data_IF_547923093027
#
_entry.id   IF_547923093027
#
_cell.length_a   1.000
_cell.length_b   1.000
_cell.length_c   1.000
_cell.angle_alpha   90.00
_cell.angle_beta   90.00
_cell.angle_gamma   90.00
#
_symmetry.space_group_name_H-M   'P 1'
#
loop_
_entity.id
_entity.type
_entity.pdbx_description
1 polymer ?
#
# COMPACT_ATOMS: atom_id res chain seq x y z
N UNK A 1 40.02 20.42 -0.67
CA UNK A 1 38.83 20.02 -0.89
C UNK A 1 38.04 21.56 -1.11
N UNK A 2 37.34 22.32 -2.10
CA UNK A 2 36.69 23.32 -2.43
C UNK A 2 35.44 23.02 -1.73
N UNK A 3 35.00 24.66 -1.09
CA UNK A 3 33.61 25.02 -0.26
C UNK A 3 32.75 24.43 -1.62
N UNK A 4 33.12 24.83 -2.61
CA UNK A 4 31.56 24.38 -3.38
C UNK A 4 31.34 23.11 -3.60
N UNK A 5 32.43 21.95 -3.58
CA UNK A 5 32.33 20.60 -3.43
C UNK A 5 31.80 20.42 -1.95
N UNK A 6 32.06 20.89 -1.27
CA UNK A 6 31.31 20.09 0.46
C UNK A 6 29.54 20.55 0.45
N UNK A 7 29.74 21.90 0.09
CA UNK A 7 28.07 22.12 -0.23
C UNK A 7 27.28 21.19 -1.12
N UNK A 8 28.14 20.99 -2.22
CA UNK A 8 27.15 19.97 -3.19
C UNK A 8 26.59 18.56 -2.49
N UNK A 9 27.68 18.29 -1.70
CA UNK A 9 27.86 16.48 -0.81
C UNK A 9 26.91 16.83 0.35
N UNK A 10 26.75 17.68 0.54
CA UNK A 10 25.53 18.12 1.92
C UNK A 10 24.16 18.54 1.86
N UNK A 11 23.98 18.80 0.63
CA UNK A 11 22.78 18.56 -0.22
C UNK A 11 22.14 17.20 -1.09
N UNK A 12 23.05 16.73 -1.05
CA UNK A 12 22.80 14.68 -1.40
C UNK A 12 22.64 14.12 -0.81
N UNK A 13 23.82 14.23 0.76
CA UNK A 13 23.06 13.65 1.87
C UNK A 13 21.97 14.01 2.44
N UNK A 14 21.64 15.27 2.12
CA UNK A 14 20.16 15.83 2.75
C UNK A 14 18.81 15.18 1.95
N UNK A 15 19.26 15.48 0.54
CA UNK A 15 17.97 14.79 -0.21
C UNK A 15 18.40 12.86 0.14
N UNK A 16 19.48 12.07 0.36
CA UNK A 16 19.28 10.88 0.59
C UNK A 16 18.63 10.90 2.17
N UNK A 17 18.73 11.26 3.18
CA UNK A 17 18.38 11.28 4.27
C UNK A 17 16.50 11.67 4.32
N UNK A 18 16.39 12.70 3.70
CA UNK A 18 14.83 13.10 3.66
C UNK A 18 14.16 12.12 2.76
N UNK A 19 14.25 11.13 1.45
CA UNK A 19 13.97 9.89 1.38
C UNK A 19 13.46 9.08 1.80
N UNK A 20 14.78 8.54 2.52
CA UNK A 20 15.19 7.52 4.07
C UNK A 20 13.85 7.73 4.71
N UNK A 21 13.66 8.95 5.76
CA UNK A 21 13.28 9.48 6.94
C UNK A 21 11.35 9.03 5.92
N UNK A 22 10.92 9.83 5.18
CA UNK A 22 9.97 10.32 4.60
C UNK A 22 9.23 8.83 3.72
N UNK A 23 9.84 8.25 3.03
CA UNK A 23 9.56 6.94 2.35
C UNK A 23 9.78 5.92 2.54
N UNK A 24 11.03 5.66 3.66
CA UNK A 24 11.66 4.33 3.75
C UNK A 24 12.38 3.64 2.88
N UNK A 25 12.74 4.67 1.93
CA UNK A 25 13.57 3.99 0.49
C UNK A 25 14.80 4.31 0.65
N UNK A 26 15.33 2.96 0.20
CA UNK A 26 16.89 2.71 0.59
C UNK A 26 17.89 3.08 -0.66
N UNK A 27 17.95 4.76 -0.38
CA UNK A 27 18.34 5.24 -1.31
C UNK A 27 19.44 5.92 -0.89
N UNK A 28 20.81 6.05 -1.20
CA UNK A 28 22.22 6.10 -1.14
C UNK A 28 22.77 7.75 -1.65
N UNK A 29 23.74 8.34 -1.42
CA UNK A 29 24.18 9.26 -2.55
C UNK A 29 25.40 8.29 -3.33
N UNK A 30 25.32 8.51 -4.45
CA UNK A 30 26.41 8.28 -4.98
C UNK A 30 27.97 8.83 -5.40
N UNK A 31 28.55 7.90 -5.05
CA UNK A 31 30.32 8.46 -4.48
C UNK A 31 30.50 8.88 -5.74
N UNK A 32 30.39 8.41 -6.89
CA UNK A 32 31.05 8.01 -8.27
C UNK A 32 30.07 8.44 -9.64
N UNK A 33 29.30 9.66 -8.76
CA UNK A 33 28.57 10.47 -10.06
C UNK A 33 29.96 11.11 -11.05
N UNK A 34 29.41 10.95 -11.92
CA UNK A 34 30.66 11.86 -13.02
C UNK A 34 32.14 10.84 -13.28
N UNK A 35 32.38 9.81 -12.68
CA UNK A 35 33.09 8.95 -12.98
C UNK A 35 32.76 7.37 -14.00
N UNK A 36 32.30 7.02 -14.68
CA UNK A 36 31.82 5.49 -15.14
C UNK A 36 30.96 5.34 -14.57
N UNK A 37 30.21 5.72 -13.89
CA UNK A 37 28.77 4.52 -13.10
C UNK A 37 27.65 4.46 -14.39
N UNK A 38 27.28 3.05 -14.13
CA UNK A 38 26.19 2.82 -15.17
C UNK A 38 24.73 4.08 -14.58
N UNK A 39 25.10 4.48 -13.79
CA UNK A 39 24.20 5.56 -13.10
C UNK A 39 24.51 6.62 -13.01
N UNK A 40 24.13 7.78 -13.96
CA UNK A 40 24.48 8.66 -13.58
C UNK A 40 23.72 10.22 -12.96
N UNK A 41 23.11 9.76 -12.36
CA UNK A 41 22.79 10.68 -10.78
C UNK A 41 23.21 10.71 -9.46
N UNK A 42 23.15 11.97 -8.86
CA UNK A 42 23.79 11.35 -7.88
C UNK A 42 22.99 10.91 -6.51
N UNK A 43 21.68 10.45 -7.01
CA UNK A 43 21.25 9.79 -5.78
C UNK A 43 20.77 8.35 -6.22
N UNK A 44 21.64 7.53 -6.02
CA UNK A 44 21.70 5.83 -6.25
C UNK A 44 20.22 5.41 -5.24
N UNK A 45 18.88 5.31 -6.28
CA UNK A 45 18.14 3.93 -5.72
C UNK A 45 18.07 2.73 -6.91
N UNK A 46 18.79 1.86 -6.02
CA UNK A 46 19.09 0.64 -6.92
C UNK A 46 18.24 -0.39 -6.73
N UNK A 47 17.21 -0.38 -5.76
CA UNK A 47 15.99 -0.75 -5.26
C UNK A 47 15.23 -0.21 -6.25
N UNK A 48 14.94 0.81 -6.82
CA UNK A 48 13.45 1.44 -7.37
C UNK A 48 12.92 1.59 -6.38
N UNK A 49 13.07 2.00 -5.31
CA UNK A 49 11.93 2.47 -4.19
C UNK A 49 11.20 3.91 -4.10
N UNK A 50 11.77 4.95 -5.24
CA UNK A 50 11.62 6.02 -5.63
C UNK A 50 10.87 6.10 -7.25
N UNK A 51 10.14 7.10 -7.54
CA UNK A 51 9.86 7.37 -9.09
C UNK A 51 10.92 8.10 -9.86
N UNK A 52 12.14 8.43 -9.05
CA UNK A 52 12.68 9.56 -9.09
C UNK A 52 14.00 9.02 -9.44
N UNK A 53 14.65 9.89 -10.60
CA UNK A 53 16.15 9.92 -11.01
C UNK A 53 16.51 11.61 -10.65
N UNK A 54 17.75 11.25 -9.40
CA UNK A 54 17.86 12.55 -9.02
C UNK A 54 19.40 13.27 -9.19
N UNK A 55 18.92 14.66 -9.77
CA UNK A 55 20.29 15.42 -9.86
C UNK A 55 20.29 16.27 -8.74
N UNK A 56 21.51 17.02 -7.91
CA UNK A 56 21.74 17.72 -7.27
C UNK A 56 22.35 18.90 -7.72
N UNK A 57 22.28 19.91 -7.30
CA UNK A 57 22.48 21.32 -7.79
C UNK A 57 23.14 22.33 -6.53
N UNK A 58 23.91 22.58 -5.98
CA UNK A 58 24.14 23.60 -5.40
C UNK A 58 25.00 24.68 -5.61
N UNK A 59 24.43 25.67 -6.58
CA UNK A 59 25.13 26.68 -7.33
C UNK A 59 24.37 28.16 -7.16
N UNK A 60 25.06 28.92 -7.09
CA UNK A 60 24.83 30.45 -6.74
C UNK A 60 23.86 31.13 -8.00
N UNK A 61 24.00 30.47 -9.11
CA UNK A 61 22.91 31.05 -10.06
C UNK A 61 22.09 29.87 -10.42
N UNK A 62 20.96 30.08 -10.41
CA UNK A 62 20.17 29.02 -11.03
C UNK A 62 19.78 28.63 -12.27
N UNK A 63 20.20 27.73 -12.74
CA UNK A 63 20.17 27.91 -14.46
C UNK A 63 19.40 25.96 -14.38
N UNK A 64 17.83 26.51 -14.16
CA UNK A 64 17.44 24.72 -14.56
C UNK A 64 17.09 24.56 -15.60
N UNK A 65 16.78 24.96 -16.94
CA UNK A 65 16.84 24.86 -18.05
C UNK A 65 18.12 24.03 -18.14
N UNK A 66 19.11 23.72 -18.15
CA UNK A 66 20.15 23.51 -18.27
C UNK A 66 20.62 21.97 -17.30
N UNK A 67 20.06 22.42 -16.19
CA UNK A 67 20.24 21.04 -14.81
C UNK A 67 19.14 19.99 -15.15
N UNK A 68 17.76 20.38 -15.58
CA UNK A 68 16.87 19.35 -16.34
C UNK A 68 17.20 18.84 -17.78
N UNK A 69 18.00 19.69 -18.59
CA UNK A 69 18.24 19.06 -19.81
C UNK A 69 19.58 17.72 -19.55
N UNK A 70 20.25 17.89 -19.08
CA UNK A 70 21.18 17.32 -17.87
C UNK A 70 20.35 15.92 -17.35
N UNK A 71 19.73 16.41 -16.22
CA UNK A 71 18.73 14.92 -15.53
C UNK A 71 17.85 14.32 -16.69
N UNK A 72 17.37 15.09 -17.89
CA UNK A 72 16.70 14.19 -18.91
C UNK A 72 17.95 13.10 -19.78
N UNK A 73 18.50 13.62 -19.93
CA UNK A 73 20.02 12.48 -20.45
C UNK A 73 20.53 11.81 -19.62
N UNK A 74 20.62 11.92 -18.32
CA UNK A 74 21.16 10.79 -17.74
C UNK A 74 19.83 9.90 -16.98
N UNK A 75 18.45 10.35 -16.85
CA UNK A 75 17.77 9.59 -16.15
C UNK A 75 17.05 8.09 -17.48
N UNK A 76 16.89 7.19 -16.67
CA UNK A 76 16.20 5.82 -17.17
C UNK A 76 14.54 6.10 -18.08
N UNK A 77 14.20 4.99 -18.96
CA UNK A 77 13.53 5.44 -19.42
C UNK A 77 11.88 4.99 -18.75
N UNK A 78 11.73 4.87 -17.20
CA UNK A 78 10.34 4.61 -16.40
C UNK A 78 10.96 5.36 -15.64
N UNK A 79 11.71 6.21 -15.37
CA UNK A 79 11.64 7.13 -13.98
C UNK A 79 12.00 8.65 -14.46
N UNK A 80 10.99 9.50 -13.60
CA UNK A 80 11.17 10.79 -13.71
C UNK A 80 12.24 11.86 -13.00
N UNK A 81 13.31 11.95 -14.40
CA UNK A 81 13.84 13.52 -14.18
C UNK A 81 13.54 14.41 -13.54
N UNK A 82 14.21 14.28 -12.23
CA UNK A 82 14.13 15.62 -10.98
C UNK A 82 15.42 16.32 -10.93
N UNK A 83 15.38 17.51 -11.12
CA UNK A 83 16.67 18.59 -10.44
C UNK A 83 15.76 18.82 -8.79
N UNK A 84 16.93 18.46 -8.31
CA UNK A 84 17.05 18.91 -6.65
C UNK A 84 17.90 20.02 -6.60
N UNK A 85 17.33 21.59 -5.85
CA UNK A 85 18.81 22.11 -5.50
C UNK A 85 18.20 23.39 -4.67
N UNK A 86 19.39 23.59 -4.50
CA UNK A 86 19.19 25.02 -3.15
C UNK A 86 19.29 26.36 -3.58
N UNK A 87 17.78 26.67 -2.86
CA UNK A 87 17.37 28.12 -3.55
C UNK A 87 17.71 29.09 -2.49
N UNK A 88 18.61 29.81 -2.01
CA UNK A 88 19.01 30.84 -0.42
C UNK A 88 18.35 29.28 0.66
N UNK A 89 17.47 29.87 1.49
CA UNK A 89 17.14 28.87 2.61
C UNK A 89 16.33 27.58 2.14
N UNK A 90 15.86 27.49 1.05
CA UNK A 90 14.71 26.07 0.81
C UNK A 90 15.57 25.60 -0.57
N UNK A 91 15.12 24.23 -0.07
CA UNK A 91 15.27 23.03 -1.02
C UNK A 91 14.16 22.92 -1.89
N UNK A 92 14.13 23.18 -3.43
CA UNK A 92 13.28 22.88 -4.35
C UNK A 92 13.31 21.72 -5.38
N UNK A 93 12.37 21.38 -5.73
CA UNK A 93 13.08 20.34 -6.82
C UNK A 93 11.86 20.47 -8.14
N UNK A 94 13.03 20.25 -9.26
CA UNK A 94 12.03 20.62 -10.58
C UNK A 94 11.50 19.64 -11.46
N UNK A 95 10.58 18.92 -11.75
CA UNK A 95 10.42 17.55 -12.69
C UNK A 95 9.26 18.12 -14.34
N UNK A 96 9.46 17.07 -15.08
CA UNK A 96 8.76 17.61 -16.03
C UNK A 96 7.00 17.80 -15.79
N UNK A 97 6.54 19.03 -16.50
CA UNK A 97 4.81 19.27 -16.14
C UNK A 97 3.99 17.68 -16.13
N UNK A 98 4.36 17.64 -17.13
CA UNK A 98 3.61 16.12 -17.37
C UNK A 98 3.63 15.13 -16.53
N UNK A 99 5.22 14.95 -16.19
CA UNK A 99 5.45 13.34 -14.42
C UNK A 99 4.25 14.39 -13.75
N UNK A 100 4.66 15.24 -13.37
CA UNK A 100 4.03 15.81 -12.34
C UNK A 100 2.78 15.59 -12.11
N UNK A 101 1.51 16.09 -13.52
CA UNK A 101 0.49 15.33 -13.54
C UNK A 101 -0.03 14.18 -13.41
N UNK A 102 1.07 13.24 -14.03
CA UNK A 102 0.73 11.95 -13.85
C UNK A 102 0.57 11.46 -12.40
N UNK A 103 1.74 12.09 -11.54
CA UNK A 103 2.05 11.55 -10.30
C UNK A 103 0.55 12.18 -9.80
N UNK A 104 -0.09 13.39 -9.97
CA UNK A 104 -1.59 13.77 -9.06
C UNK A 104 -2.39 12.81 -9.20
N UNK A 105 -2.65 12.09 -10.74
CA UNK A 105 -3.39 11.20 -11.46
C UNK A 105 -3.46 10.14 -10.17
N UNK A 106 -2.29 9.84 -10.09
CA UNK A 106 -1.82 8.10 -9.38
C UNK A 106 -2.50 8.41 -7.90
N UNK A 107 -2.03 9.35 -7.31
CA UNK A 107 -2.04 9.82 -5.80
C UNK A 107 -3.73 10.02 -5.90
N UNK A 108 -4.58 10.37 -6.94
CA UNK A 108 -6.29 10.77 -6.70
C UNK A 108 -6.63 8.86 -7.08
N UNK A 109 -6.25 8.16 -7.95
CA UNK A 109 -6.84 7.24 -8.10
C UNK A 109 -6.91 6.12 -6.95
N UNK A 110 -5.06 6.09 -6.50
CA UNK A 110 -4.82 5.65 -5.15
C UNK A 110 -5.81 5.48 -4.08
N UNK A 111 -5.92 7.01 -3.64
CA UNK A 111 -6.75 7.65 -3.10
C UNK A 111 -8.40 7.25 -2.54
N UNK A 112 -8.56 7.07 -4.27
CA UNK A 112 -10.42 6.59 -4.32
C UNK A 112 -10.22 4.92 -4.14
N UNK A 113 -9.19 4.41 -4.55
CA UNK A 113 -9.06 2.90 -4.57
C UNK A 113 -8.56 2.16 -2.97
N UNK A 114 -8.58 3.05 -1.86
CA UNK A 114 -8.36 2.91 -0.36
C UNK A 114 -10.04 3.30 0.16
N UNK A 115 -10.07 4.45 -0.57
CA UNK A 115 -11.87 4.55 0.35
C UNK A 115 -12.69 3.79 0.14
N UNK A 116 -12.59 3.26 -0.94
CA UNK A 116 -13.67 2.04 -1.63
C UNK A 116 -13.57 1.08 -0.84
N UNK A 117 -11.99 0.52 -0.68
CA UNK A 117 -11.34 -0.63 0.37
C UNK A 117 -11.96 -0.40 1.86
N UNK A 118 -12.03 0.72 2.21
CA UNK A 118 -12.18 1.70 3.43
C UNK A 118 -13.82 1.59 3.95
N UNK A 119 -15.08 1.68 2.60
CA UNK A 119 -16.04 1.20 2.72
C UNK A 119 -16.45 0.10 3.19
N UNK A 120 -17.11 -0.08 4.43
CA UNK A 120 -17.38 -1.85 5.46
C UNK A 120 -18.54 -2.12 3.71
N UNK A 121 -18.03 -3.45 3.12
CA UNK A 121 -19.39 -3.95 2.05
C UNK A 121 -20.05 -4.06 3.29
N UNK A 122 -21.08 -3.29 3.98
CA UNK A 122 -22.59 -3.80 4.71
C UNK A 122 -23.17 -4.61 3.72
N UNK A 123 -22.86 -5.79 3.33
CA UNK A 123 -24.27 -6.75 2.40
C UNK A 123 -25.40 -6.95 3.71
N UNK A 124 -26.40 -6.17 2.71
CA UNK A 124 -27.73 -5.92 3.68
C UNK A 124 -28.18 -7.15 4.15
N UNK A 125 -27.45 -7.20 5.93
CA UNK A 125 -27.87 -8.21 6.47
C UNK A 125 -29.18 -8.63 6.43
N UNK A 126 -30.33 -7.83 6.10
CA UNK A 126 -31.57 -8.85 5.47
C UNK A 126 -31.34 -9.63 4.04
N UNK A 127 -30.62 -9.43 3.04
CA UNK A 127 -30.35 -10.46 1.86
C UNK A 127 -29.79 -11.46 2.69
N UNK A 128 -28.42 -11.45 3.74
CA UNK A 128 -27.95 -12.57 4.21
C UNK A 128 -29.10 -13.51 5.23
N UNK A 129 -29.56 -13.13 5.97
CA UNK A 129 -30.60 -13.44 6.75
C UNK A 129 -32.01 -13.68 5.57
N UNK A 130 -32.31 -13.55 5.06
CA UNK A 130 -33.36 -13.96 3.82
C UNK A 130 -32.75 -15.22 3.16
N UNK A 131 -31.26 -15.43 2.85
CA UNK A 131 -30.49 -16.39 1.96
C UNK A 131 -30.43 -17.61 3.21
N UNK A 132 -30.02 -17.06 3.95
CA UNK A 132 -30.02 -18.47 5.02
C UNK A 132 -31.22 -18.61 6.18
N UNK A 133 -32.11 -17.88 5.97
CA UNK A 133 -33.47 -18.81 5.85
C UNK A 133 -33.93 -19.66 4.72
N UNK A 134 -34.38 -18.91 3.32
CA UNK A 134 -33.75 -19.49 2.41
C UNK A 134 -33.58 -21.27 2.63
N UNK A 135 -31.97 -20.85 2.87
CA UNK A 135 -30.97 -22.24 2.92
C UNK A 135 -31.96 -23.76 4.03
N UNK A 136 -31.99 -22.81 5.16
CA UNK A 136 -32.47 -23.48 5.89
C UNK A 136 -34.02 -24.15 5.61
N UNK A 137 -34.74 -23.94 5.01
CA UNK A 137 -36.09 -24.20 4.24
C UNK A 137 -35.99 -25.06 2.96
N UNK A 138 -34.31 -25.12 2.56
CA UNK A 138 -34.40 -25.73 1.35
C UNK A 138 -33.97 -27.23 1.87
N UNK A 139 -33.01 -27.01 2.94
CA UNK A 139 -32.14 -28.61 3.45
C UNK A 139 -33.07 -29.29 3.95
N UNK A 140 -34.04 -29.63 4.10
CA UNK A 140 -35.41 -30.89 4.77
C UNK A 140 -34.71 -30.75 6.66
N UNK A 141 -34.01 -29.87 7.08
CA UNK A 141 -33.16 -29.81 8.40
C UNK A 141 -34.38 -29.52 9.75
N UNK A 142 -35.50 -30.76 10.28
CA UNK A 142 -36.27 -30.47 10.94
C UNK A 142 -35.59 -30.50 12.53
N UNK A 143 -36.07 -29.20 13.32
CA UNK A 143 -35.59 -29.73 14.91
C UNK A 143 -36.59 -29.88 15.54
N UNK A 144 -36.11 -30.44 16.94
CA UNK A 144 -37.13 -31.47 17.74
C UNK A 144 -37.76 -30.36 18.78
N UNK A 145 -38.66 -30.39 19.52
CA UNK A 145 -39.35 -29.81 20.28
C UNK A 145 -37.93 -28.80 21.39
N UNK A 146 -36.88 -29.26 21.27
CA UNK A 146 -36.18 -28.72 22.25
C UNK A 146 -35.23 -28.28 21.40
N UNK A 147 -35.30 -28.07 20.40
CA UNK A 147 -34.66 -26.61 19.16
C UNK A 147 -33.24 -27.46 18.86
N UNK A 148 -33.25 -28.73 18.94
CA UNK A 148 -31.59 -29.22 18.23
C UNK A 148 -32.42 -30.15 16.70
N UNK A 149 -31.17 -30.11 16.13
CA UNK A 149 -30.90 -30.00 14.80
C UNK A 149 -31.22 -31.85 14.38
N UNK A 150 -32.53 -31.80 13.91
CA UNK A 150 -32.68 -33.50 13.44
C UNK A 150 -32.55 -33.65 11.90
N UNK A 151 -31.72 -34.62 11.52
CA UNK A 151 -31.16 -34.79 10.00
C UNK A 151 -32.37 -35.08 9.52
N UNK A 152 -32.28 -34.79 8.01
CA UNK A 152 -33.71 -35.16 6.85
C UNK A 152 -33.75 -36.81 6.74
N UNK A 153 -35.06 -37.61 6.86
CA UNK A 153 -35.08 -38.85 7.25
C UNK A 153 -35.46 -39.24 8.58
N UNK A 154 -35.10 -38.47 9.49
CA UNK A 154 -35.00 -39.09 11.16
C UNK A 154 -36.17 -38.26 12.02
N UNK A 155 -36.51 -39.31 12.63
CA UNK A 155 -37.92 -38.72 13.36
C UNK A 155 -37.77 -38.63 15.27
N UNK A 156 -35.98 -38.50 15.11
CA UNK A 156 -36.02 -38.46 16.61
C UNK A 156 -34.33 -38.02 16.85
N UNK A 157 -34.52 -36.99 17.72
CA UNK A 157 -33.15 -36.50 18.12
C UNK A 157 -32.01 -36.50 18.58
N UNK A 158 -30.78 -36.73 17.64
CA UNK A 158 -29.48 -37.17 18.05
C UNK A 158 -28.97 -36.70 19.06
N UNK A 159 -29.38 -36.01 20.08
CA UNK A 159 -28.48 -35.45 20.91
C UNK A 159 -28.64 -36.50 23.04
N UNK A 160 -28.09 -37.33 23.01
CA UNK A 160 -28.16 -38.21 23.54
C UNK A 160 -29.07 -37.63 25.36
N UNK A 161 -28.93 -36.62 25.54
CA UNK A 161 -29.83 -35.71 26.19
C UNK A 161 -30.95 -35.12 26.40
N UNK A 162 -31.25 -35.20 24.93
CA UNK A 162 -32.61 -35.15 24.77
C UNK A 162 -33.66 -36.16 24.70
N UNK A 163 -34.65 -35.54 25.89
CA UNK A 163 -36.28 -36.42 25.69
C UNK A 163 -36.27 -37.21 24.37
N UNK A 164 -36.64 -36.62 23.29
CA UNK A 164 -36.57 -36.97 22.05
C UNK A 164 -35.72 -38.06 21.26
N UNK A 165 -34.58 -38.14 21.98
CA UNK A 165 -33.45 -38.83 21.72
C UNK A 165 -34.15 -40.47 21.63
N UNK A 166 -33.79 -41.16 20.27
CA UNK A 166 -33.86 -42.93 20.94
C UNK A 166 -33.11 -43.50 21.67
N UNK A 167 -32.08 -42.82 22.28
CA UNK A 167 -30.89 -43.27 23.12
C UNK A 167 -31.57 -42.42 24.82
N UNK A 168 -32.03 -41.85 24.77
CA UNK A 168 -32.87 -41.06 26.12
C UNK A 168 -33.27 -42.07 26.95
N UNK A 169 -32.87 -42.07 28.34
CA UNK A 169 -32.98 -42.88 29.14
C UNK A 169 -33.60 -41.97 30.29
N UNK A 170 -35.22 -42.44 30.69
CA UNK A 170 -35.72 -41.52 31.84
C UNK A 170 -34.45 -41.27 33.29
N UNK A 171 -34.48 -40.32 33.74
CA UNK A 171 -33.98 -40.29 34.88
C UNK A 171 -35.01 -41.34 35.91
N UNK A 172 -34.38 -42.51 36.80
CA UNK A 172 -35.03 -43.06 37.61
C UNK A 172 -35.32 -42.30 38.98
N UNK A 173 -35.82 -42.04 38.87
CA UNK A 173 -36.63 -40.55 40.32
C UNK A 173 -36.34 -41.84 42.05
N UNK A 174 -35.20 -41.65 42.27
CA UNK A 174 -35.50 -42.63 43.75
C UNK A 174 -36.63 -41.97 44.40
N UNK A 175 -37.62 -42.77 44.89
CA UNK A 175 -38.24 -42.75 46.12
C UNK A 175 -38.09 -42.61 47.38
#
# INVERSE_FOLDING_TARGET
VSVASEKGVDLEKYIAKTLQKKLGARVTRDKRSGAGSHQKMDISDYYQETPFDIEAKNHKSIAVKEWMRQAKAGSSLSRIPTVVFQADDDVLACVPFDDLVDLAVQIRDLRAELADLRTPTVLPVEAAVDKAVAIKRSSGVSTCPNGHIVPDGQHKCLDKHCKYSSTYKKPKVKK
#
